data_IF_873876084432
#
_entry.id   IF_873876084432
#
_cell.length_a   1.000
_cell.length_b   1.000
_cell.length_c   1.000
_cell.angle_alpha   90.00
_cell.angle_beta   90.00
_cell.angle_gamma   90.00
#
_symmetry.space_group_name_H-M   'P 1'
#
loop_
_entity.id
_entity.type
_entity.pdbx_description
1 polymer ?
#
# COMPACT_ATOMS: atom_id res chain seq x y z
N UNK A 1 -16.05 -29.21 21.87
CA UNK A 1 -15.70 -28.52 20.53
C UNK A 1 -15.09 -29.43 19.36
N UNK A 2 -16.17 -29.27 18.07
CA UNK A 2 -15.12 -29.51 17.04
C UNK A 2 -14.26 -28.43 16.90
N UNK A 3 -13.16 -28.95 16.43
CA UNK A 3 -11.84 -27.76 15.78
C UNK A 3 -12.41 -27.69 14.60
N UNK A 4 -12.85 -27.05 14.06
CA UNK A 4 -13.10 -26.55 12.48
C UNK A 4 -11.86 -25.41 11.96
N UNK A 5 -11.23 -25.76 11.39
CA UNK A 5 -9.99 -24.90 10.64
C UNK A 5 -11.12 -23.49 9.58
N UNK A 6 -10.54 -22.15 10.18
CA UNK A 6 -11.21 -21.55 9.10
C UNK A 6 -10.79 -21.53 7.64
N UNK A 7 -11.57 -21.34 7.09
CA UNK A 7 -11.27 -21.43 5.59
C UNK A 7 -11.00 -20.15 4.71
N UNK A 8 -12.08 -19.16 5.10
CA UNK A 8 -11.96 -17.57 4.69
C UNK A 8 -11.83 -16.85 6.13
N UNK A 9 -11.36 -15.39 6.02
CA UNK A 9 -11.73 -14.56 6.81
C UNK A 9 -12.76 -14.30 7.01
N UNK A 10 -12.90 -13.75 8.89
CA UNK A 10 -14.45 -13.38 9.38
C UNK A 10 -14.83 -14.58 10.24
N UNK A 11 -14.47 -15.86 9.45
CA UNK A 11 -14.87 -17.37 10.28
C UNK A 11 -14.70 -17.15 11.40
N UNK A 12 -16.19 -17.66 12.28
CA UNK A 12 -15.64 -17.56 13.82
C UNK A 12 -14.78 -18.49 14.18
N UNK A 13 -13.92 -18.52 15.51
CA UNK A 13 -12.86 -18.65 16.17
C UNK A 13 -13.25 -18.70 17.78
N UNK A 14 -12.32 -19.75 18.18
CA UNK A 14 -11.70 -19.38 19.65
C UNK A 14 -10.51 -19.70 19.79
N UNK A 15 -9.52 -20.17 18.85
CA UNK A 15 -7.87 -20.03 18.76
C UNK A 15 -7.49 -19.78 17.74
N UNK A 16 -5.91 -18.83 17.70
CA UNK A 16 -5.65 -18.71 16.70
C UNK A 16 -5.13 -20.01 16.18
N UNK A 17 -4.80 -21.05 16.34
CA UNK A 17 -4.57 -22.33 15.19
C UNK A 17 -5.62 -22.65 14.30
N UNK A 18 -6.98 -22.49 14.94
CA UNK A 18 -8.02 -22.53 13.77
C UNK A 18 -8.15 -21.89 12.67
N UNK A 19 -7.48 -20.15 12.98
CA UNK A 19 -7.39 -19.26 11.94
C UNK A 19 -5.87 -19.56 11.12
N UNK A 20 -4.82 -20.02 11.57
CA UNK A 20 -3.72 -20.26 10.96
C UNK A 20 -3.15 -21.62 10.44
N UNK A 21 -3.85 -22.12 10.34
CA UNK A 21 -3.92 -23.60 9.67
C UNK A 21 -4.20 -23.26 8.01
N UNK A 22 -5.19 -22.48 7.31
CA UNK A 22 -5.14 -22.41 6.08
C UNK A 22 -5.17 -20.70 5.93
N UNK A 23 -5.71 -19.78 6.87
CA UNK A 23 -4.73 -18.68 6.69
C UNK A 23 -3.67 -18.14 7.30
N UNK A 24 -2.98 -18.37 6.39
CA UNK A 24 -1.25 -17.84 6.90
C UNK A 24 -1.43 -16.11 7.47
N UNK A 25 -0.33 -16.61 8.68
CA UNK A 25 -0.04 -14.94 9.57
C UNK A 25 -1.59 -14.37 10.20
N UNK A 26 -3.10 -15.18 10.22
CA UNK A 26 -4.28 -14.53 10.73
C UNK A 26 -3.88 -15.02 12.03
N UNK A 27 -5.01 -14.36 12.77
CA UNK A 27 -5.28 -14.50 14.45
C UNK A 27 -6.78 -14.65 14.47
N UNK A 28 -6.82 -15.64 15.81
CA UNK A 28 -8.48 -14.92 16.29
C UNK A 28 -8.96 -14.22 16.86
N UNK A 29 -9.41 -12.83 16.60
CA UNK A 29 -9.81 -11.59 17.13
C UNK A 29 -11.10 -11.46 17.67
N UNK A 30 -11.34 -10.99 18.79
CA UNK A 30 -12.83 -10.68 19.14
C UNK A 30 -14.11 -11.47 18.23
N UNK A 31 -13.03 -13.21 18.52
CA UNK A 31 -14.39 -14.51 18.25
C UNK A 31 -13.98 -14.64 16.35
N UNK A 32 -13.25 -13.84 15.72
CA UNK A 32 -13.20 -13.45 14.54
C UNK A 32 -11.73 -14.24 13.92
N UNK A 33 -11.62 -14.81 12.95
CA UNK A 33 -10.05 -15.28 11.78
C UNK A 33 -9.95 -14.01 11.24
N UNK A 34 -9.36 -13.08 11.54
CA UNK A 34 -8.65 -11.61 11.24
C UNK A 34 -7.15 -11.52 11.13
N UNK A 35 -6.80 -10.64 10.00
CA UNK A 35 -5.22 -10.04 10.17
C UNK A 35 -4.70 -9.11 11.55
N UNK A 36 -3.95 -8.97 12.10
CA UNK A 36 -3.14 -8.54 13.05
C UNK A 36 -3.30 -6.88 12.47
N UNK A 37 -2.94 -6.17 13.29
CA UNK A 37 -2.64 -4.84 13.16
C UNK A 37 -1.99 -4.24 12.35
N UNK A 38 -2.42 -3.33 11.07
CA UNK A 38 -1.01 -3.03 10.08
C UNK A 38 -1.17 -4.21 9.22
N UNK A 39 -1.61 -4.88 9.25
CA UNK A 39 -2.13 -6.22 7.67
C UNK A 39 -3.82 -6.20 7.66
N UNK A 40 -3.90 -7.10 6.37
CA UNK A 40 -4.78 -7.28 5.49
C UNK A 40 -5.12 -8.31 5.20
N UNK A 41 -5.72 -9.11 4.73
CA UNK A 41 -6.58 -10.41 3.91
C UNK A 41 -6.12 -10.02 2.76
N UNK A 42 -5.20 -10.99 1.77
CA UNK A 42 -5.09 -11.31 0.39
C UNK A 42 -4.69 -12.56 -0.03
N UNK A 43 -5.64 -12.71 -0.78
CA UNK A 43 -6.16 -14.46 -0.87
C UNK A 43 -6.29 -14.56 0.65
N UNK A 44 -5.04 -16.07 0.47
CA UNK A 44 -4.98 -16.47 2.05
C UNK A 44 -4.59 -16.41 2.93
N UNK A 45 -3.92 -15.39 3.06
CA UNK A 45 -2.86 -14.76 3.94
C UNK A 45 -2.99 -13.20 4.22
N UNK A 46 -2.25 -12.75 5.59
CA UNK A 46 -2.14 -11.62 5.99
C UNK A 46 -0.49 -10.87 5.51
N UNK A 47 -0.97 -10.18 4.58
CA UNK A 47 -0.17 -9.31 3.42
C UNK A 47 0.01 -7.66 4.95
N UNK A 48 1.10 -7.38 4.86
CA UNK A 48 1.27 -5.74 5.31
C UNK A 48 0.29 -4.74 4.53
N UNK A 49 -0.49 -3.75 5.36
CA UNK A 49 -1.55 -2.82 4.69
C UNK A 49 -0.22 -1.51 4.30
N UNK A 50 -0.31 -1.14 3.02
CA UNK A 50 0.13 -0.16 2.40
C UNK A 50 -0.69 0.61 1.69
N UNK A 51 -0.93 2.35 2.15
CA UNK A 51 -1.79 3.38 1.23
C UNK A 51 -0.96 3.47 0.49
N UNK A 52 -1.80 4.33 -0.72
CA UNK A 52 -1.21 4.62 -1.89
C UNK A 52 -0.27 6.02 -1.50
N UNK A 53 0.57 6.29 -2.02
CA UNK A 53 1.97 7.09 -1.34
C UNK A 53 3.00 6.11 -0.37
N UNK A 54 2.59 4.97 -0.43
CA UNK A 54 3.60 4.77 1.07
C UNK A 54 4.09 3.75 0.19
N UNK A 55 5.24 2.97 1.30
CA UNK A 55 6.62 2.30 0.54
C UNK A 55 5.47 0.74 0.53
N UNK A 56 6.14 0.09 -0.37
CA UNK A 56 5.56 -1.16 -0.73
C UNK A 56 6.42 -2.40 -1.27
N UNK A 57 6.53 -3.94 -1.56
CA UNK A 57 7.31 -4.93 -1.67
C UNK A 57 6.31 -5.58 -3.12
N UNK A 58 5.60 -4.94 -2.76
CA UNK A 58 4.86 -6.11 -3.98
C UNK A 58 3.04 -5.49 -3.53
N UNK A 59 2.29 -5.84 -5.29
CA UNK A 59 1.20 -5.08 -5.12
C UNK A 59 0.17 -6.01 -4.29
N UNK A 60 0.16 -6.67 -3.72
CA UNK A 60 -0.73 -7.19 -2.56
C UNK A 60 -0.98 -6.19 -1.31
N UNK A 61 0.34 -6.02 -0.82
CA UNK A 61 0.19 -4.96 0.10
C UNK A 61 -0.35 -3.26 -0.19
N UNK A 62 -0.59 -2.86 -1.49
CA UNK A 62 -1.58 -1.86 -1.64
C UNK A 62 -3.17 -1.96 -2.01
N UNK A 63 -3.25 -3.21 -1.75
CA UNK A 63 -4.79 -3.74 -2.08
C UNK A 63 -5.52 -3.95 -0.91
N UNK A 64 -5.57 -3.17 0.00
CA UNK A 64 -6.33 -3.25 1.28
C UNK A 64 -7.86 -3.44 1.36
N UNK A 65 -8.64 -2.86 0.33
CA UNK A 65 -9.14 -2.96 0.16
C UNK A 65 -9.53 -4.09 -1.66
N UNK A 66 -10.87 -4.72 -1.56
CA UNK A 66 -11.23 -5.45 -2.89
C UNK A 66 -11.27 -4.06 -4.55
N UNK A 67 -11.51 -3.19 -4.30
CA UNK A 67 -12.00 -1.73 -5.47
C UNK A 67 -10.78 -1.67 -5.62
N UNK A 68 -9.63 -2.12 -4.69
CA UNK A 68 -8.35 -1.41 -5.24
C UNK A 68 -7.41 -2.21 -6.10
N UNK A 69 -8.12 -3.27 -6.24
CA UNK A 69 -7.21 -4.69 -7.03
C UNK A 69 -7.16 -4.26 -8.63
N UNK A 70 -7.99 -3.30 -9.15
CA UNK A 70 -7.76 -2.91 -10.49
C UNK A 70 -7.15 -1.74 -10.72
N UNK A 71 -6.75 -0.86 -9.88
CA UNK A 71 -6.96 0.84 -9.15
C UNK A 71 -5.04 1.04 -9.18
N UNK A 72 -4.42 0.14 -8.53
CA UNK A 72 -3.14 0.30 -7.78
C UNK A 72 -2.26 -0.71 -8.66
N UNK A 73 -0.86 -0.08 -8.39
CA UNK A 73 0.79 -1.01 -8.17
C UNK A 73 1.44 -0.64 -7.20
N UNK A 74 2.48 -1.15 -7.22
CA UNK A 74 3.45 -1.23 -6.49
C UNK A 74 4.71 -0.89 -7.46
N UNK A 75 4.79 0.24 -7.82
CA UNK A 75 5.73 1.00 -8.76
C UNK A 75 6.95 1.91 -7.79
N UNK A 76 7.73 1.38 -8.30
CA UNK A 76 9.46 2.12 -7.55
C UNK A 76 9.12 2.12 -6.04
N UNK A 77 8.68 0.82 -5.20
CA UNK A 77 8.46 0.61 -3.92
C UNK A 77 7.51 1.46 -3.26
N UNK A 78 6.63 2.22 -4.27
CA UNK A 78 5.39 2.80 -3.60
C UNK A 78 3.90 2.49 -4.34
N UNK A 79 3.06 2.39 -3.10
CA UNK A 79 1.92 2.22 -3.83
C UNK A 79 1.19 3.53 -5.11
N UNK A 80 1.10 3.02 -5.86
CA UNK A 80 0.64 3.91 -6.98
C UNK A 80 -0.68 3.51 -7.50
N UNK A 81 -1.44 4.66 -8.37
CA UNK A 81 -2.50 4.68 -8.94
C UNK A 81 -2.45 4.34 -10.05
N UNK A 82 -2.98 3.06 -10.74
CA UNK A 82 -2.57 2.79 -12.35
C UNK A 82 -2.98 3.78 -13.41
N UNK A 83 -2.65 4.05 -14.40
CA UNK A 83 -2.97 5.48 -15.44
C UNK A 83 -3.81 5.26 -15.90
N UNK A 84 -4.06 6.71 -15.72
CA UNK A 84 -6.07 6.77 -16.33
C UNK A 84 -7.18 6.51 -15.32
N UNK A 85 -6.72 5.80 -14.08
CA UNK A 85 -7.56 5.36 -13.29
C UNK A 85 -7.82 7.02 -12.38
N UNK A 86 -8.68 7.71 -12.06
CA UNK A 86 -9.41 8.54 -11.62
C UNK A 86 -10.44 7.86 -11.19
N UNK A 87 -10.61 7.69 -9.50
CA UNK A 87 -11.68 7.26 -8.52
C UNK A 87 -10.93 7.90 -7.04
N UNK A 88 -11.17 9.39 -6.52
CA UNK A 88 -11.32 10.03 -5.79
C UNK A 88 -12.12 9.46 -4.46
N UNK A 89 -12.82 8.22 -4.72
CA UNK A 89 -13.25 7.45 -3.30
C UNK A 89 -12.48 6.08 -3.32
N UNK A 90 -11.37 5.93 -3.64
CA UNK A 90 -10.41 5.04 -3.45
C UNK A 90 -8.68 5.79 -2.95
N UNK A 91 -8.96 7.17 -3.31
CA UNK A 91 -7.90 7.79 -3.13
C UNK A 91 -7.08 8.20 -4.43
N UNK A 92 -7.61 7.73 -5.63
CA UNK A 92 -6.75 7.88 -6.60
C UNK A 92 -7.35 8.85 -7.63
N UNK A 93 -7.26 10.68 -6.83
CA UNK A 93 -7.19 11.70 -7.26
C UNK A 93 -6.30 11.84 -8.48
N UNK A 94 -6.66 12.75 -9.15
CA UNK A 94 -5.78 13.76 -10.38
C UNK A 94 -4.81 14.41 -9.56
N UNK A 95 -4.15 14.33 -8.26
CA UNK A 95 -3.68 15.63 -7.95
C UNK A 95 -2.57 14.59 -6.69
N UNK A 96 -1.28 14.75 -7.70
CA UNK A 96 -0.18 13.95 -7.05
C UNK A 96 0.65 13.50 -7.97
N UNK A 97 0.91 14.70 -9.19
CA UNK A 97 2.57 14.66 -9.73
C UNK A 97 3.72 14.70 -8.39
N UNK A 98 4.37 13.80 -7.93
CA UNK A 98 5.34 13.62 -7.30
C UNK A 98 6.25 14.35 -8.14
N UNK A 99 6.59 15.60 -8.28
CA UNK A 99 7.92 15.92 -9.12
C UNK A 99 8.65 15.90 -8.35
N UNK A 100 9.58 14.92 -8.15
CA UNK A 100 10.68 14.49 -7.51
C UNK A 100 11.62 15.70 -8.41
N UNK A 101 12.07 16.55 -8.05
CA UNK A 101 12.79 17.77 -8.28
C UNK A 101 14.21 17.44 -7.67
N UNK A 102 15.14 16.53 -8.78
CA UNK A 102 16.23 16.14 -8.22
C UNK A 102 16.81 17.50 -7.35
N UNK A 103 17.68 17.16 -6.45
CA UNK A 103 18.47 18.16 -5.72
C UNK A 103 19.73 18.84 -6.73
N UNK A 104 20.35 18.32 -7.66
CA UNK A 104 21.28 18.72 -8.60
C UNK A 104 20.63 19.53 -9.42
N UNK A 105 19.49 19.28 -9.99
CA UNK A 105 18.74 20.20 -10.72
C UNK A 105 18.14 21.51 -10.15
N UNK A 106 18.12 21.80 -9.00
CA UNK A 106 17.84 22.92 -7.90
C UNK A 106 19.18 24.00 -7.64
N UNK A 107 20.48 22.51 -7.88
CA UNK A 107 21.75 23.88 -7.59
C UNK A 107 22.38 24.02 -8.79
N UNK A 108 22.00 23.17 -9.63
CA UNK A 108 22.16 24.09 -11.01
C UNK A 108 21.74 25.17 -11.64
N UNK A 109 20.62 25.43 -11.56
CA UNK A 109 19.59 26.64 -11.46
C UNK A 109 20.25 27.86 -10.62
N UNK A 110 20.67 27.14 -9.92
CA UNK A 110 21.02 28.79 -8.62
C UNK A 110 22.32 28.66 -9.17
N UNK A 111 23.35 28.18 -9.42
CA UNK A 111 25.22 28.21 -10.11
C UNK A 111 24.49 29.31 -11.06
N UNK A 112 23.81 28.68 -12.29
CA UNK A 112 23.78 29.52 -13.59
C UNK A 112 23.05 30.90 -13.08
N UNK A 113 22.16 31.16 -12.31
CA UNK A 113 21.65 32.10 -12.03
C UNK A 113 22.73 33.38 -11.37
N UNK A 114 23.41 32.73 -10.81
CA UNK A 114 24.35 33.58 -9.88
C UNK A 114 25.69 34.11 -10.78
N UNK A 115 26.02 33.04 -11.83
CA UNK A 115 26.91 33.36 -13.05
C UNK A 115 26.27 34.34 -13.99
N UNK A 116 24.85 34.63 -14.19
CA UNK A 116 24.44 35.21 -14.82
C UNK A 116 24.40 36.75 -14.40
N UNK A 117 24.29 36.40 -12.93
CA UNK A 117 24.13 37.93 -12.54
C UNK A 117 25.97 38.29 -12.28
N UNK A 118 26.52 37.70 -11.62
CA UNK A 118 28.03 37.92 -12.37
C UNK A 118 28.70 38.55 -13.56
N UNK A 119 27.90 38.09 -14.46
CA UNK A 119 27.93 38.89 -16.12
C UNK A 119 27.47 40.28 -16.33
N UNK A 120 26.51 40.35 -15.66
CA UNK A 120 25.73 42.00 -15.57
C UNK A 120 26.20 42.76 -14.59
N UNK A 121 27.02 42.48 -13.77
CA UNK A 121 27.89 43.60 -12.99
C UNK A 121 29.26 43.12 -13.04
#
# INVERSE_FOLDING_TARGET
>A
MLFLAATYFYEPCEENGQCSQFLTDSVCSEGNCTCQIGRHGYSNRCVRSSGIGQGCKSIDECITDSRLSSSVDCVDGLCQCLSGVVDETLGCGSGGTHVSTSLLSTIYYIAISYLLLKIVL
#
